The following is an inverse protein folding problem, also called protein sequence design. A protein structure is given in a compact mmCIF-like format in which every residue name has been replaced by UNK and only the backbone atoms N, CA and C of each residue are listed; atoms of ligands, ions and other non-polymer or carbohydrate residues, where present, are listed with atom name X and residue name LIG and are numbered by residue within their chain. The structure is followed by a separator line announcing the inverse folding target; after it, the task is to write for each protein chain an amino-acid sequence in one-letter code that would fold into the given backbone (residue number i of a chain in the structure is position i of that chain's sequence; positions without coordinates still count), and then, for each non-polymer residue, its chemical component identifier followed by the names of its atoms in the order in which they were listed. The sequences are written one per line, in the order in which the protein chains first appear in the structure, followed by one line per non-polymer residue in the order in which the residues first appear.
data_IF_549556976491
#
_entry.id   IF_549556976491
#
_cell.length_a   1.000
_cell.length_b   1.000
_cell.length_c   1.000
_cell.angle_alpha   90.00
_cell.angle_beta   90.00
_cell.angle_gamma   90.00
#
_symmetry.space_group_name_H-M   'P 1'
#
loop_
_entity.id
_entity.type
_entity.pdbx_description
1 polymer ?
#
# COMPACT_ATOMS: atom_id res chain seq x y z
N UNK A 1 9.67 9.47 -8.73
CA UNK A 1 9.65 8.66 -7.11
C UNK A 1 8.91 9.55 -6.27
N UNK A 2 8.07 8.80 -5.28
CA UNK A 2 7.26 10.26 -4.38
C UNK A 2 7.60 9.76 -2.93
N UNK A 3 7.76 10.57 -2.63
CA UNK A 3 7.52 10.83 -0.67
C UNK A 3 6.21 9.84 0.19
N UNK A 4 6.29 9.39 1.57
CA UNK A 4 5.18 8.68 1.69
C UNK A 4 3.66 9.37 1.64
N UNK A 5 4.20 10.47 2.45
CA UNK A 5 2.59 11.43 2.62
C UNK A 5 2.09 11.50 0.98
N UNK A 6 2.93 11.67 -0.52
CA UNK A 6 1.80 11.81 -1.19
C UNK A 6 1.70 10.39 -1.28
N UNK A 7 2.25 9.37 -1.33
CA UNK A 7 1.87 7.75 -1.72
C UNK A 7 0.18 7.64 -0.84
N UNK A 8 0.60 8.74 0.70
CA UNK A 8 -0.71 7.99 1.38
C UNK A 8 -2.03 9.06 0.47
N UNK A 9 -1.81 10.04 0.53
CA UNK A 9 -2.86 10.90 -0.39
C UNK A 9 -3.27 10.45 -1.38
N UNK A 10 -2.33 9.94 -2.40
CA UNK A 10 -2.82 9.32 -3.84
C UNK A 10 -3.48 8.00 -3.34
N UNK A 11 -3.25 7.01 -2.44
CA UNK A 11 -3.86 5.71 -2.02
C UNK A 11 -5.62 6.25 -1.36
N UNK A 12 -5.57 7.54 -0.79
CA UNK A 12 -6.70 7.55 -0.03
C UNK A 12 -7.84 8.33 -1.27
N UNK A 13 -7.77 8.85 -2.11
CA UNK A 13 -8.01 9.56 -3.08
C UNK A 13 -8.98 8.62 -4.14
N UNK A 14 -8.12 6.89 -4.24
CA UNK A 14 -8.58 5.86 -4.85
C UNK A 14 -8.21 5.24 -4.54
N UNK A 15 -9.05 4.79 -3.40
CA UNK A 15 -9.67 3.84 -2.70
C UNK A 15 -10.05 2.96 -3.13
N UNK A 16 -10.28 1.55 -2.75
CA UNK A 16 -10.59 -0.12 -2.90
C UNK A 16 -9.59 -0.27 -3.92
N UNK A 17 -8.95 0.49 -4.48
CA UNK A 17 -7.66 0.20 -5.49
C UNK A 17 -6.02 -0.29 -4.92
N UNK A 18 -5.66 -1.38 -5.63
CA UNK A 18 -4.20 -2.08 -5.14
C UNK A 18 -3.37 -1.18 -6.21
N UNK A 19 -2.61 -0.79 -5.20
CA UNK A 19 -1.15 -0.22 -6.04
C UNK A 19 -0.15 -0.98 -6.21
N UNK A 20 0.96 -1.21 -6.58
CA UNK A 20 1.82 -1.96 -6.49
C UNK A 20 2.99 -0.44 -6.19
N UNK A 21 3.90 -0.57 -5.33
CA UNK A 21 5.26 -0.04 -5.28
C UNK A 21 6.44 -0.42 -4.53
N UNK A 22 7.71 -0.39 -5.09
CA UNK A 22 9.27 -0.45 -4.79
C UNK A 22 9.35 0.17 -3.85
N UNK A 23 9.64 -0.13 -2.67
CA UNK A 23 10.37 0.50 -1.55
C UNK A 23 11.75 1.14 -1.56
N UNK A 24 12.39 2.14 -1.43
CA UNK A 24 13.64 2.22 -2.16
C UNK A 24 14.40 3.02 -0.66
N UNK A 25 15.77 2.39 -0.10
CA UNK A 25 16.25 3.02 0.80
C UNK A 25 17.55 3.91 0.18
N UNK A 26 17.00 5.46 0.20
CA UNK A 26 18.41 6.28 0.07
C UNK A 26 19.55 6.55 0.80
N UNK A 27 20.70 6.41 0.46
CA UNK A 27 21.60 6.48 1.87
C UNK A 27 22.86 7.46 1.03
N UNK A 28 23.65 7.95 2.16
CA UNK A 28 24.83 8.66 1.94
C UNK A 28 24.16 10.28 1.24
N UNK A 29 25.07 11.04 0.83
CA UNK A 29 24.54 12.48 0.91
C UNK A 29 25.58 13.09 -0.58
N UNK A 30 24.92 13.59 -1.39
CA UNK A 30 25.98 14.32 -2.44
C UNK A 30 26.34 13.13 -3.39
N UNK A 31 27.65 13.31 -4.21
CA UNK A 31 28.15 11.90 -5.11
C UNK A 31 28.11 10.66 -5.01
N UNK A 32 27.97 10.43 -3.38
CA UNK A 32 28.09 9.04 -2.89
C UNK A 32 26.54 8.98 -2.59
N UNK A 33 25.57 8.98 -2.82
CA UNK A 33 24.20 8.68 -2.88
C UNK A 33 24.00 7.68 -3.12
N UNK A 34 23.94 6.54 -2.57
CA UNK A 34 23.23 5.08 -3.18
C UNK A 34 21.98 5.02 -3.08
N UNK A 35 20.98 4.15 -3.70
CA UNK A 35 19.96 3.74 -3.91
C UNK A 35 19.88 2.09 -3.64
N UNK A 36 19.18 1.29 -2.71
CA UNK A 36 18.93 0.55 -2.44
C UNK A 36 17.54 0.22 -2.39
N UNK A 37 17.18 -1.09 -3.09
CA UNK A 37 15.84 -1.86 -3.11
C UNK A 37 15.34 -2.54 -2.29
N UNK A 38 14.39 -2.32 -1.31
CA UNK A 38 14.45 -2.79 -0.51
C UNK A 38 13.22 -4.16 -0.87
N UNK A 39 12.05 -3.76 -1.43
CA UNK A 39 11.14 -4.67 -1.96
C UNK A 39 9.85 -4.23 -2.76
N UNK A 40 9.03 -5.22 -3.18
CA UNK A 40 7.62 -4.28 -3.45
C UNK A 40 6.71 -4.91 -2.65
N UNK A 41 6.15 -3.99 -2.49
CA UNK A 41 4.68 -3.85 -1.58
C UNK A 41 3.37 -3.64 -2.29
N UNK A 42 2.42 -4.07 -1.78
CA UNK A 42 1.01 -4.16 -2.72
C UNK A 42 0.69 -3.25 -1.36
N UNK A 43 -0.04 -1.96 -1.70
CA UNK A 43 -0.57 -1.02 -1.01
C UNK A 43 -2.40 -1.23 -1.51
N UNK A 44 -3.32 -1.09 -0.44
CA UNK A 44 -4.90 -0.36 -0.67
C UNK A 44 -5.33 0.25 0.58
N UNK A 45 -5.78 1.86 -0.05
CA UNK A 45 -6.40 2.09 0.87
C UNK A 45 -7.89 2.12 1.20
N UNK A 46 -8.18 2.45 2.69
CA UNK A 46 -9.81 2.14 2.99
C UNK A 46 -10.39 2.96 3.90
N UNK A 47 -10.69 4.32 3.80
CA UNK A 47 -10.94 4.73 5.37
C UNK A 47 -10.12 5.46 5.57
N UNK A 48 -9.55 5.30 7.02
CA UNK A 48 -8.25 5.49 7.56
C UNK A 48 -7.45 4.74 7.78
N UNK A 49 -7.40 3.43 6.69
CA UNK A 49 -6.48 2.20 7.21
C UNK A 49 -6.11 2.00 5.67
N UNK A 50 -4.97 2.03 5.66
CA UNK A 50 -3.90 1.25 4.89
C UNK A 50 -3.41 -0.39 4.86
N UNK A 51 -4.15 -1.21 4.22
CA UNK A 51 -3.38 -2.46 3.92
C UNK A 51 -2.30 -2.61 3.38
N UNK A 52 -1.25 -3.08 3.87
CA UNK A 52 -0.04 -3.12 3.50
C UNK A 52 -0.01 -4.57 3.43
N UNK A 53 1.10 -4.96 1.88
CA UNK A 53 1.31 -6.69 1.88
C UNK A 53 2.84 -5.92 1.56
N UNK A 54 3.51 -6.56 2.62
CA UNK A 54 5.05 -6.03 2.02
C UNK A 54 5.90 -7.82 1.43
N UNK A 55 6.99 -7.70 0.55
CA UNK A 55 7.71 -8.03 -0.04
C UNK A 55 7.58 -9.75 0.47
N UNK A 56 7.69 -10.09 1.77
CA UNK A 56 7.69 -11.63 2.10
C UNK A 56 6.47 -11.93 2.43
N UNK A 57 4.99 -11.60 1.54
CA UNK A 57 3.77 -11.70 1.71
C UNK A 57 2.79 -11.66 2.76
N UNK A 58 3.35 -10.96 3.85
CA UNK A 58 2.66 -10.36 5.11
C UNK A 58 1.61 -9.03 5.23
N UNK A 59 0.36 -9.55 5.08
CA UNK A 59 -0.25 -8.12 5.15
C UNK A 59 -0.51 -8.11 6.13
N UNK A 60 -0.47 -6.50 6.51
CA UNK A 60 -1.00 -5.75 7.71
C UNK A 60 -1.56 -4.66 7.51
N UNK A 61 -2.83 -4.24 8.54
CA UNK A 61 -3.52 -2.75 8.30
C UNK A 61 -2.71 -2.12 9.28
N UNK A 62 -2.82 -0.85 8.59
CA UNK A 62 -1.71 0.15 9.04
C UNK A 62 -2.56 1.31 9.18
N UNK A 63 -3.36 2.24 10.24
CA UNK A 63 -3.33 3.63 10.56
C UNK A 63 -2.73 4.69 9.75
N UNK A 64 -2.66 5.65 9.33
CA UNK A 64 -2.11 6.51 8.42
C UNK A 64 -1.19 7.02 9.71
N UNK A 65 -1.11 6.96 10.51
CA UNK A 65 0.09 7.11 11.16
C UNK A 65 1.07 6.25 11.16
N UNK A 66 0.59 4.91 11.50
CA UNK A 66 1.59 3.76 11.40
C UNK A 66 1.99 3.34 9.71
N UNK A 67 1.82 4.04 8.95
CA UNK A 67 2.16 3.92 7.54
C UNK A 67 3.01 4.79 7.69
N UNK A 68 2.55 6.12 8.14
CA UNK A 68 4.23 7.19 8.04
C UNK A 68 5.60 7.22 8.39
N UNK A 69 5.21 5.97 9.80
CA UNK A 69 5.96 5.64 10.91
C UNK A 69 6.77 4.61 10.02
N UNK A 70 6.04 3.73 9.30
CA UNK A 70 6.92 2.24 8.51
C UNK A 70 7.55 3.13 7.29
N UNK A 71 7.16 3.64 6.69
CA UNK A 71 7.34 4.02 4.84
C UNK A 71 7.76 5.60 5.53
N UNK A 72 8.33 6.42 6.18
CA UNK A 72 8.81 7.65 6.77
C UNK A 72 9.91 8.18 6.07
N UNK A 73 11.17 7.33 6.52
CA UNK A 73 12.67 6.92 5.76
C UNK A 73 12.51 6.14 4.38
N UNK A 74 11.94 6.01 3.50
CA UNK A 74 11.66 5.39 2.42
C UNK A 74 11.13 6.67 1.25
N UNK A 75 11.90 6.34 0.06
CA UNK A 75 11.54 6.85 -0.86
C UNK A 75 10.05 5.89 -2.10
N UNK A 76 9.29 5.76 -2.61
CA UNK A 76 8.66 4.85 -3.19
C UNK A 76 8.74 5.08 -4.60
N UNK A 77 8.60 4.19 -5.44
CA UNK A 77 8.60 3.99 -6.70
C UNK A 77 7.15 4.65 -6.98
N UNK A 78 6.64 5.18 -8.52
CA UNK A 78 5.24 5.41 -9.04
C UNK A 78 4.38 4.43 -8.62
N UNK A 79 3.44 4.27 -8.08
CA UNK A 79 2.19 3.47 -7.74
C UNK A 79 1.72 3.22 -9.18
N UNK A 80 2.06 1.63 -9.52
CA UNK A 80 1.57 0.77 -10.43
C UNK A 80 0.34 0.27 -10.39
N UNK A 81 -1.10 0.59 -10.89
CA UNK A 81 -2.25 -0.28 -10.94
C UNK A 81 -1.74 -1.74 -10.99
N UNK A 82 -2.44 -2.39 -10.12
CA UNK A 82 -2.49 -4.07 -10.19
C UNK A 82 -3.46 -4.71 -11.02
N UNK A 83 -4.73 -4.38 -11.18
CA UNK A 83 -5.82 -4.64 -11.30
C UNK A 83 -6.55 -4.95 -10.55
N UNK A 84 -6.19 -4.84 -9.12
CA UNK A 84 -6.86 -5.73 -7.99
C UNK A 84 -7.73 -4.74 -7.35
N UNK A 85 -9.31 -4.92 -7.26
CA UNK A 85 -10.35 -4.19 -6.56
C UNK A 85 -10.13 -4.71 -5.47
N UNK A 86 -9.81 -4.44 -4.23
CA UNK A 86 -10.46 -5.02 -2.89
C UNK A 86 -12.15 -4.62 -2.92
N UNK A 87 -12.29 -4.31 -3.28
CA UNK A 87 -14.08 -3.80 -2.94
C UNK A 87 -15.27 -4.57 -3.60
N UNK A 88 -14.77 -5.54 -4.21
CA UNK A 88 -15.57 -6.42 -4.27
C UNK A 88 -15.78 -7.67 -2.61
N UNK A 89 -16.36 -7.16 -1.54
CA UNK A 89 -16.75 -7.62 -0.64
C UNK A 89 -18.51 -8.94 -1.59
N UNK A 90 -18.29 -10.34 -1.11
CA UNK A 90 -19.22 -11.07 -1.59
C UNK A 90 -20.22 -10.89 -2.38
N UNK A 91 -20.38 -10.12 -3.67
CA UNK A 91 -21.82 -9.45 -4.63
C UNK A 91 -22.90 -10.56 -4.24
N UNK A 92 -22.73 -11.41 -3.60
CA UNK A 92 -23.96 -12.34 -3.52
C UNK A 92 -23.39 -13.17 -1.92
N UNK A 93 -23.82 -12.43 -0.74
CA UNK A 93 -23.75 -12.96 0.05
C UNK A 93 -25.84 -13.81 0.01
N UNK A 94 -25.32 -15.08 -0.25
CA UNK A 94 -26.66 -15.89 -1.18
C UNK A 94 -27.06 -15.91 0.20
N UNK A 95 -28.63 -15.12 0.45
CA UNK A 95 -29.20 -15.20 1.21
C UNK A 95 -30.38 -16.40 1.12
N UNK A 96 -29.46 -17.71 0.95
CA UNK A 96 -29.96 -18.99 1.24
C UNK A 96 -30.73 -19.16 2.55
N UNK A 97 -32.24 -18.42 2.87
CA UNK A 97 -32.83 -18.66 4.16
C UNK A 97 -32.79 -20.23 4.47
N UNK A 98 -31.67 -20.95 5.53
CA UNK A 98 -32.82 -22.47 6.11
C UNK A 98 -33.84 -22.08 6.22
N UNK A 99 -34.89 -23.03 5.71
CA UNK A 99 -36.42 -23.06 6.31
C UNK A 99 -36.21 -23.91 7.49
N UNK A 100 -36.94 -23.82 8.45
CA UNK A 100 -36.88 -24.01 9.90
C UNK A 100 -37.23 -25.96 9.63
#
# INVERSE_FOLDING_TARGET
MLAPTELLSFLLTRGGREYRVTALLCSGRGRKATVRELGVYHLTARGDQVQATGPTGQTRALSHAEFLQVFGSYTLTAPEPTGRMTDLGPLFAETMGAPA
#
